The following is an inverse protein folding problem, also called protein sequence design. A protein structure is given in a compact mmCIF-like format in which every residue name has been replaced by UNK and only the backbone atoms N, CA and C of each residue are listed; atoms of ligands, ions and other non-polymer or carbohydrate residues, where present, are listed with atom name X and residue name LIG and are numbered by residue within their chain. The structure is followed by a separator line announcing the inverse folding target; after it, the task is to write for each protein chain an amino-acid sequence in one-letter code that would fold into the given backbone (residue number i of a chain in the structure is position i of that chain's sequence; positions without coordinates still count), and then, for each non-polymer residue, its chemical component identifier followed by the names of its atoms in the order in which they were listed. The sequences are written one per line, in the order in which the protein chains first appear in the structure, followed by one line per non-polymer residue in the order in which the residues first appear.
data_IF_375792858109
#
_entry.id   IF_375792858109
#
_cell.length_a   1.000
_cell.length_b   1.000
_cell.length_c   1.000
_cell.angle_alpha   90.00
_cell.angle_beta   90.00
_cell.angle_gamma   90.00
#
_symmetry.space_group_name_H-M   'P 1'
#
loop_
_entity.id
_entity.type
_entity.pdbx_description
1 polymer ?
#
# COMPACT_ATOMS: atom_id res chain seq x y z
N UNK A 1 67.89 -15.53 -13.02
CA UNK A 1 68.23 -16.98 -13.65
C UNK A 1 67.42 -17.83 -12.35
N UNK A 2 66.91 -18.94 -13.10
CA UNK A 2 66.61 -20.29 -12.07
C UNK A 2 65.46 -20.04 -11.21
N UNK A 3 64.24 -20.23 -11.72
CA UNK A 3 63.70 -20.49 -11.21
C UNK A 3 62.20 -20.91 -11.83
N UNK A 4 62.02 -21.66 -13.05
CA UNK A 4 60.92 -21.86 -14.26
C UNK A 4 60.75 -23.24 -14.23
N UNK A 5 59.98 -24.25 -13.42
CA UNK A 5 59.48 -26.04 -14.23
C UNK A 5 59.27 -26.43 -12.83
N UNK A 6 58.47 -27.76 -13.16
CA UNK A 6 57.44 -28.32 -12.44
C UNK A 6 56.62 -27.87 -12.28
N UNK A 7 55.20 -28.09 -12.50
CA UNK A 7 55.11 -29.45 -12.97
C UNK A 7 53.54 -29.23 -13.86
N UNK A 8 53.65 -29.60 -15.47
CA UNK A 8 52.50 -29.60 -16.25
C UNK A 8 51.96 -31.14 -16.48
N UNK A 9 51.60 -31.89 -15.44
CA UNK A 9 50.55 -33.33 -15.99
C UNK A 9 49.79 -33.81 -15.05
N UNK A 10 48.47 -33.60 -15.44
CA UNK A 10 47.70 -34.01 -14.43
C UNK A 10 46.66 -33.50 -15.28
N UNK A 11 45.25 -35.01 -15.47
CA UNK A 11 43.72 -34.45 -15.95
C UNK A 11 43.99 -34.28 -17.80
N UNK A 12 44.44 -35.27 -18.05
CA UNK A 12 43.63 -35.38 -19.90
C UNK A 12 43.55 -37.19 -19.15
N UNK A 13 41.83 -37.43 -18.80
CA UNK A 13 40.92 -38.75 -19.14
C UNK A 13 39.78 -38.49 -18.16
N UNK A 14 38.61 -37.91 -18.92
CA UNK A 14 37.28 -38.14 -18.40
C UNK A 14 36.26 -37.42 -19.55
N UNK A 15 36.35 -38.47 -20.96
CA UNK A 15 35.55 -37.51 -21.53
C UNK A 15 35.08 -38.82 -22.68
N UNK A 16 33.66 -40.07 -22.46
CA UNK A 16 33.18 -40.78 -23.07
C UNK A 16 32.12 -41.46 -21.87
N UNK A 17 30.90 -40.99 -22.43
CA UNK A 17 30.06 -41.79 -22.16
C UNK A 17 29.01 -41.35 -21.34
N UNK A 18 28.06 -40.01 -21.65
CA UNK A 18 26.59 -40.07 -21.12
C UNK A 18 25.85 -40.03 -22.78
N UNK A 19 25.21 -41.21 -23.55
CA UNK A 19 24.37 -41.20 -24.59
C UNK A 19 23.22 -40.26 -23.97
N UNK A 20 22.93 -39.32 -24.91
CA UNK A 20 21.39 -39.00 -25.18
C UNK A 20 20.37 -39.57 -24.78
N UNK A 21 20.15 -37.94 -23.81
CA UNK A 21 18.32 -38.43 -22.94
C UNK A 21 17.86 -37.15 -23.79
N UNK A 22 17.19 -36.98 -24.50
CA UNK A 22 16.46 -35.53 -25.44
C UNK A 22 15.24 -36.28 -24.69
N UNK A 23 14.68 -35.00 -23.74
CA UNK A 23 13.12 -35.06 -23.07
C UNK A 23 12.38 -35.05 -24.68
N UNK A 24 11.60 -35.78 -24.90
CA UNK A 24 10.48 -36.04 -25.73
C UNK A 24 9.45 -34.76 -25.06
N UNK A 25 9.15 -34.05 -25.74
CA UNK A 25 8.05 -32.62 -25.74
C UNK A 25 6.77 -33.59 -25.56
N UNK A 26 5.61 -33.71 -24.91
CA UNK A 26 4.54 -34.12 -25.08
C UNK A 26 3.96 -33.96 -26.37
N UNK A 27 3.04 -35.04 -27.27
CA UNK A 27 2.38 -34.49 -28.09
C UNK A 27 0.88 -33.46 -28.10
N UNK A 28 0.97 -32.79 -28.89
CA UNK A 28 -0.35 -31.27 -28.46
C UNK A 28 -1.61 -32.51 -28.63
N UNK A 29 -2.54 -31.79 -27.93
CA UNK A 29 -4.09 -32.69 -28.02
C UNK A 29 -4.79 -32.41 -29.08
N UNK A 30 -5.19 -33.45 -29.11
CA UNK A 30 -6.53 -33.60 -30.55
C UNK A 30 -7.43 -32.29 -30.81
N UNK A 31 -7.48 -32.06 -32.25
CA UNK A 31 -8.29 -30.70 -31.96
C UNK A 31 -9.44 -30.51 -32.01
N UNK A 32 -9.50 -30.13 -31.26
CA UNK A 32 -11.56 -29.84 -30.77
C UNK A 32 -12.42 -29.99 -32.19
N UNK A 33 -13.30 -30.77 -31.94
CA UNK A 33 -14.41 -30.78 -32.88
C UNK A 33 -15.07 -29.70 -32.71
N UNK A 34 -15.35 -29.02 -33.62
CA UNK A 34 -16.15 -27.59 -34.14
C UNK A 34 -17.42 -28.27 -33.56
N UNK A 35 -18.50 -28.11 -32.27
CA UNK A 35 -19.42 -28.58 -32.80
C UNK A 35 -20.06 -26.82 -31.40
N UNK A 36 -21.41 -25.94 -32.27
CA UNK A 36 -22.29 -24.86 -32.42
C UNK A 36 -21.96 -23.87 -31.44
N UNK A 37 -22.13 -22.79 -32.41
CA UNK A 37 -22.65 -21.52 -31.87
C UNK A 37 -23.05 -21.28 -30.74
N UNK A 38 -22.99 -20.42 -29.87
CA UNK A 38 -23.67 -20.00 -28.96
C UNK A 38 -24.61 -19.04 -29.61
N UNK A 39 -25.81 -19.16 -28.33
CA UNK A 39 -27.17 -18.91 -28.91
C UNK A 39 -27.02 -17.63 -28.92
N UNK A 40 -27.87 -16.73 -29.54
CA UNK A 40 -27.89 -15.37 -29.63
C UNK A 40 -28.65 -14.82 -28.57
N UNK A 41 -28.05 -14.10 -27.26
CA UNK A 41 -28.26 -13.41 -26.62
C UNK A 41 -28.73 -12.36 -27.37
N UNK A 42 -30.24 -12.03 -27.11
CA UNK A 42 -31.21 -10.72 -27.31
C UNK A 42 -31.11 -9.63 -25.79
N UNK A 43 -30.67 -8.73 -26.50
CA UNK A 43 -30.75 -7.87 -25.01
C UNK A 43 -32.06 -7.67 -24.14
N UNK A 44 -32.53 -7.78 -23.13
CA UNK A 44 -33.67 -7.66 -22.65
C UNK A 44 -34.36 -5.98 -22.78
N UNK A 45 -35.28 -5.70 -22.97
CA UNK A 45 -35.80 -4.70 -23.04
C UNK A 45 -35.40 -3.42 -21.81
N UNK A 46 -35.20 -2.13 -22.44
CA UNK A 46 -34.81 -1.07 -21.68
C UNK A 46 -35.92 -0.74 -20.81
N UNK A 47 -35.63 -1.48 -19.49
CA UNK A 47 -36.40 -0.77 -18.38
C UNK A 47 -36.08 0.56 -17.99
N UNK A 48 -36.77 1.88 -19.10
CA UNK A 48 -36.63 3.03 -17.97
C UNK A 48 -37.49 2.62 -16.76
N UNK A 49 -36.97 3.35 -15.80
CA UNK A 49 -37.51 3.89 -14.41
C UNK A 49 -36.91 4.19 -13.58
N UNK A 50 -37.61 4.45 -12.72
CA UNK A 50 -36.06 6.05 -11.66
C UNK A 50 -35.31 5.62 -10.15
N UNK A 51 -34.45 5.84 -10.37
CA UNK A 51 -33.46 5.52 -9.00
C UNK A 51 -33.42 6.69 -8.26
N UNK A 52 -33.80 7.74 -8.61
CA UNK A 52 -33.95 9.18 -7.51
C UNK A 52 -35.46 8.95 -6.70
N UNK A 53 -35.02 7.96 -5.66
CA UNK A 53 -35.43 8.31 -4.24
C UNK A 53 -35.55 7.10 -3.79
N UNK A 54 -34.31 6.97 -2.70
CA UNK A 54 -34.20 6.65 -1.50
C UNK A 54 -34.55 6.83 -0.70
N UNK A 55 -35.37 6.95 0.34
CA UNK A 55 -35.43 8.01 1.51
C UNK A 55 -35.15 7.63 2.59
N UNK A 56 -34.29 8.48 3.50
CA UNK A 56 -33.16 8.50 4.42
C UNK A 56 -34.47 7.28 5.22
N UNK A 57 -33.83 6.27 5.03
CA UNK A 57 -33.76 4.91 6.05
C UNK A 57 -32.65 5.50 7.18
N UNK A 58 -33.21 5.25 7.97
CA UNK A 58 -31.35 5.45 9.56
C UNK A 58 -30.56 4.76 9.35
N UNK A 59 -29.64 4.70 8.50
CA UNK A 59 -28.27 4.44 9.13
C UNK A 59 -28.08 4.50 10.49
N UNK A 60 -28.23 3.55 11.48
CA UNK A 60 -27.71 3.45 12.68
C UNK A 60 -26.91 4.23 12.68
N UNK A 61 -26.49 5.68 13.26
CA UNK A 61 -25.20 6.47 13.38
C UNK A 61 -24.21 5.50 14.34
N UNK A 62 -23.45 4.73 13.40
CA UNK A 62 -22.39 4.57 14.38
C UNK A 62 -21.83 5.19 15.10
N UNK A 63 -22.17 5.45 16.62
CA UNK A 63 -21.54 6.22 17.22
C UNK A 63 -19.94 6.46 17.18
N UNK A 64 -19.78 7.81 17.18
CA UNK A 64 -18.61 7.96 16.26
C UNK A 64 -17.73 7.97 17.61
N UNK A 65 -15.55 7.85 17.73
CA UNK A 65 -15.13 7.20 18.30
C UNK A 65 -15.60 8.34 19.79
N UNK A 66 -15.16 7.91 20.80
CA UNK A 66 -14.97 8.71 22.22
C UNK A 66 -14.64 10.52 21.96
N UNK A 67 -13.89 10.65 22.86
CA UNK A 67 -13.07 12.07 22.67
C UNK A 67 -11.81 11.62 22.14
N UNK A 68 -11.43 11.75 21.50
CA UNK A 68 -10.02 11.33 19.88
C UNK A 68 -8.93 11.86 21.05
N UNK A 69 -8.12 11.22 21.05
CA UNK A 69 -6.77 11.54 21.71
C UNK A 69 -5.82 11.39 20.77
N UNK A 70 -5.86 10.48 19.98
CA UNK A 70 -4.59 10.73 19.15
C UNK A 70 -5.09 9.84 17.78
N UNK A 71 -4.29 9.95 16.69
CA UNK A 71 -4.41 9.79 15.36
C UNK A 71 -3.64 9.29 14.80
N UNK A 72 -3.24 8.22 14.44
CA UNK A 72 -2.52 7.21 13.49
C UNK A 72 -2.61 7.00 12.76
N UNK A 73 -1.33 7.84 11.45
CA UNK A 73 -1.40 8.04 9.90
C UNK A 73 -0.57 6.79 9.16
N UNK A 74 -0.87 6.18 8.23
CA UNK A 74 0.10 6.08 7.69
C UNK A 74 0.62 6.56 6.78
N UNK A 75 1.48 6.31 5.75
CA UNK A 75 2.73 7.35 5.13
C UNK A 75 2.06 7.66 3.84
N UNK A 76 2.17 6.24 3.09
CA UNK A 76 2.59 6.35 1.31
C UNK A 76 0.49 6.32 1.32
N UNK A 77 0.53 7.22 0.09
CA UNK A 77 -0.81 7.62 -0.51
C UNK A 77 -1.67 8.30 0.84
N UNK A 78 -0.97 8.75 1.89
CA UNK A 78 -2.07 9.05 3.09
C UNK A 78 -1.50 10.37 3.47
N UNK A 79 -0.22 10.47 3.80
CA UNK A 79 0.63 11.98 4.26
C UNK A 79 1.28 12.59 2.66
N UNK A 80 1.01 11.83 1.57
CA UNK A 80 1.69 12.28 0.35
C UNK A 80 1.35 11.39 -0.67
N UNK A 81 0.57 11.81 -2.03
CA UNK A 81 0.46 11.26 -3.03
C UNK A 81 2.07 10.36 -3.74
N UNK A 82 2.57 9.19 -2.98
CA UNK A 82 3.70 8.49 -3.35
C UNK A 82 3.64 7.24 -4.82
N UNK A 83 2.23 7.16 -4.74
CA UNK A 83 1.74 6.23 -5.76
C UNK A 83 1.99 6.77 -7.21
N UNK A 84 2.30 7.42 -7.63
CA UNK A 84 2.51 7.82 -8.95
C UNK A 84 4.04 7.12 -9.20
N UNK A 85 4.91 8.30 -8.28
CA UNK A 85 6.43 7.33 -8.21
C UNK A 85 6.65 5.95 -8.20
N UNK A 86 5.36 5.40 -7.24
CA UNK A 86 5.93 4.00 -7.09
C UNK A 86 5.64 3.00 -8.33
N UNK A 87 4.17 3.68 -9.16
CA UNK A 87 4.30 3.23 -10.52
C UNK A 87 5.17 3.14 -11.61
N UNK A 88 5.60 3.84 -11.52
CA UNK A 88 7.11 4.33 -12.47
C UNK A 88 8.17 3.49 -11.93
N UNK A 89 8.75 3.45 -11.17
CA UNK A 89 9.83 2.34 -10.32
C UNK A 89 9.33 1.00 -10.54
N UNK A 90 8.11 0.43 -10.24
CA UNK A 90 7.94 -0.90 -10.32
C UNK A 90 7.50 -1.04 -11.85
N UNK A 91 6.82 0.10 -12.85
CA UNK A 91 7.01 0.13 -14.44
C UNK A 91 8.29 -0.79 -14.46
N UNK A 92 9.22 0.22 -14.95
CA UNK A 92 10.76 0.44 -15.15
C UNK A 92 11.21 -1.12 -14.70
N UNK A 93 10.87 -1.45 -13.31
CA UNK A 93 11.95 -3.09 -12.83
C UNK A 93 11.16 -4.08 -13.05
N UNK A 94 10.07 -4.45 -13.00
CA UNK A 94 9.46 -5.28 -13.51
C UNK A 94 9.03 -5.55 -14.96
N UNK A 95 9.70 -4.47 -15.69
CA UNK A 95 9.89 -4.70 -17.05
C UNK A 95 11.06 -6.09 -17.66
N UNK A 96 11.94 -4.74 -16.45
CA UNK A 96 13.30 -5.55 -16.73
C UNK A 96 13.63 -7.09 -16.18
N UNK A 97 12.79 -7.21 -15.11
CA UNK A 97 13.07 -9.07 -14.42
C UNK A 97 11.51 -9.42 -15.51
N UNK A 98 10.76 -9.27 -16.73
CA UNK A 98 10.57 -9.81 -17.64
C UNK A 98 9.09 -10.57 -17.04
N UNK A 99 8.91 -9.19 -16.19
CA UNK A 99 7.25 -9.09 -15.35
C UNK A 99 6.51 -9.14 -16.33
N UNK A 100 4.63 -9.44 -16.49
CA UNK A 100 4.04 -8.94 -17.58
C UNK A 100 4.47 -9.64 -19.02
N UNK A 101 5.10 -10.34 -19.31
CA UNK A 101 6.08 -10.86 -20.24
C UNK A 101 6.53 -9.82 -20.99
N UNK A 102 7.20 -9.09 -19.95
CA UNK A 102 8.80 -7.87 -20.52
C UNK A 102 7.87 -6.59 -21.11
N UNK A 103 6.38 -6.51 -20.74
CA UNK A 103 5.85 -5.12 -20.86
C UNK A 103 5.63 -4.60 -19.55
N UNK A 104 5.44 -3.23 -19.80
CA UNK A 104 4.95 -2.01 -18.70
C UNK A 104 3.96 -3.11 -18.48
N UNK A 105 3.88 -2.92 -16.52
CA UNK A 105 2.43 -3.05 -16.31
C UNK A 105 1.43 -1.78 -16.20
N UNK A 106 0.68 -2.16 -16.43
CA UNK A 106 -0.73 -0.88 -16.06
C UNK A 106 -1.06 -0.76 -14.33
N UNK A 107 -2.30 0.80 -14.30
CA UNK A 107 -1.98 0.79 -12.99
C UNK A 107 -3.35 -0.21 -12.37
N UNK A 108 -3.91 -1.08 -13.03
CA UNK A 108 -5.10 -1.76 -12.47
C UNK A 108 -4.15 -3.18 -11.23
N UNK A 109 -2.81 -3.26 -12.28
CA UNK A 109 -1.98 -4.23 -11.88
C UNK A 109 -1.25 -4.02 -10.95
N UNK A 110 -0.78 -2.48 -10.45
CA UNK A 110 -0.18 -1.88 -9.51
C UNK A 110 -1.36 -1.95 -8.25
N UNK A 111 -2.48 -1.46 -8.54
CA UNK A 111 -3.44 -1.20 -7.10
C UNK A 111 -3.54 -2.27 -7.05
N UNK A 112 -3.52 -3.68 -7.69
CA UNK A 112 -4.59 -5.26 -7.28
C UNK A 112 -2.85 -5.35 -6.80
N UNK A 113 -1.74 -5.69 -7.16
CA UNK A 113 -0.50 -6.74 -6.39
C UNK A 113 0.10 -5.74 -5.48
N UNK A 114 0.37 -4.38 -5.97
CA UNK A 114 1.94 -3.86 -5.18
C UNK A 114 0.81 -3.01 -4.13
N UNK A 115 0.22 -1.97 -4.22
CA UNK A 115 -0.22 -0.86 -3.70
C UNK A 115 -0.65 -0.81 -1.81
N UNK A 116 0.49 -0.47 -1.62
CA UNK A 116 0.47 -0.64 0.20
C UNK A 116 0.37 -1.54 0.80
N UNK A 117 0.89 -3.00 -0.38
CA UNK A 117 1.73 -4.25 0.45
C UNK A 117 3.38 -3.99 0.51
N UNK A 118 3.50 -4.92 1.78
CA UNK A 118 4.96 -4.96 1.80
C UNK A 118 5.72 -5.75 0.89
N UNK A 119 7.13 -4.96 0.23
CA UNK A 119 7.85 -5.31 -0.50
C UNK A 119 8.17 -7.14 -0.44
N UNK A 120 8.47 -7.40 0.61
CA UNK A 120 8.50 -9.15 0.86
C UNK A 120 7.57 -10.03 0.55
N UNK A 121 6.30 -9.37 0.58
CA UNK A 121 4.74 -9.83 0.32
C UNK A 121 4.88 -9.99 -1.30
N UNK A 122 4.89 -8.60 -2.31
CA UNK A 122 5.20 -8.51 -3.55
C UNK A 122 6.31 -9.44 -4.16
N UNK A 123 7.20 -9.13 -3.66
CA UNK A 123 8.56 -10.43 -4.29
C UNK A 123 7.96 -11.42 -3.65
N UNK A 124 7.33 -12.24 -2.89
CA UNK A 124 6.54 -14.08 -3.29
C UNK A 124 5.93 -14.14 -3.98
N UNK A 125 5.14 -13.06 -4.66
CA UNK A 125 4.31 -13.50 -5.22
C UNK A 125 4.43 -13.07 -6.71
N UNK A 126 5.62 -12.50 -7.02
CA UNK A 126 6.32 -12.13 -8.13
C UNK A 126 7.05 -13.13 -8.97
N UNK A 127 7.98 -12.99 -7.97
CA UNK A 127 9.14 -14.04 -7.77
C UNK A 127 9.49 -14.94 -6.99
N UNK A 128 8.41 -16.02 -6.82
CA UNK A 128 8.02 -17.24 -6.13
C UNK A 128 9.60 -18.22 -5.81
N UNK A 129 10.29 -18.01 -7.37
CA UNK A 129 11.60 -18.87 -7.22
C UNK A 129 12.64 -18.04 -6.60
N UNK A 130 13.14 -16.88 -6.53
CA UNK A 130 13.98 -15.65 -5.65
C UNK A 130 14.34 -16.84 -4.11
N UNK A 131 15.72 -16.74 -4.11
CA UNK A 131 15.71 -16.31 -2.55
C UNK A 131 15.62 -15.16 -1.55
N UNK A 132 15.50 -15.55 -0.45
CA UNK A 132 15.56 -14.29 0.32
C UNK A 132 16.31 -13.47 -0.01
N UNK A 133 17.66 -13.71 -0.10
CA UNK A 133 18.73 -12.47 -0.77
C UNK A 133 18.42 -11.75 -2.06
N UNK A 134 17.97 -12.58 -2.89
CA UNK A 134 17.43 -11.95 -3.55
C UNK A 134 16.81 -11.06 -3.84
N UNK A 135 15.23 -11.59 -2.98
CA UNK A 135 14.28 -10.12 -2.78
C UNK A 135 14.62 -9.25 -2.08
N UNK A 136 15.43 -9.63 -1.05
CA UNK A 136 15.61 -8.14 -0.44
C UNK A 136 16.76 -7.18 -1.41
N UNK A 137 17.75 -7.67 -2.15
CA UNK A 137 18.74 -7.03 -2.64
C UNK A 137 17.55 -6.11 -3.96
N UNK A 138 16.91 -6.85 -4.30
CA UNK A 138 16.19 -6.22 -5.50
C UNK A 138 15.02 -5.02 -4.67
N UNK A 139 14.47 -5.74 -3.87
CA UNK A 139 13.76 -4.82 -2.38
C UNK A 139 14.54 -3.56 -2.15
N UNK A 140 16.44 -3.26 -1.91
CA UNK A 140 16.62 -2.57 -1.49
C UNK A 140 16.64 -1.88 -2.62
N UNK A 141 17.25 -2.15 -4.32
CA UNK A 141 17.73 -1.66 -5.13
C UNK A 141 16.14 -0.84 -5.39
N UNK A 142 15.16 -1.18 -5.32
CA UNK A 142 13.56 -0.70 -5.71
C UNK A 142 13.44 0.25 -4.50
N UNK A 143 13.80 0.54 -3.82
CA UNK A 143 13.47 2.01 -2.86
C UNK A 143 15.00 2.67 -2.74
N UNK A 144 16.24 2.58 -3.49
CA UNK A 144 16.71 3.51 -3.71
C UNK A 144 16.55 4.21 -4.76
N UNK A 145 15.76 3.52 -5.88
CA UNK A 145 15.70 4.41 -7.04
C UNK A 145 14.12 5.33 -6.74
N UNK A 146 13.05 4.27 -5.92
CA UNK A 146 11.76 5.44 -5.33
C UNK A 146 12.43 6.46 -4.81
N UNK A 147 13.38 6.89 -4.06
CA UNK A 147 14.12 7.96 -3.11
C UNK A 147 14.62 8.77 -4.23
N UNK A 148 15.32 8.44 -5.30
CA UNK A 148 16.15 9.47 -6.27
C UNK A 148 14.82 9.55 -7.43
N UNK A 149 13.61 9.16 -7.72
CA UNK A 149 12.94 9.71 -8.46
C UNK A 149 11.93 10.43 -7.86
N UNK A 150 11.40 10.32 -6.17
CA UNK A 150 10.62 11.09 -5.52
C UNK A 150 11.41 12.52 -4.96
N UNK A 151 12.34 13.06 -5.28
CA UNK A 151 12.93 14.15 -5.39
C UNK A 151 12.36 14.88 -5.61
N UNK A 152 11.47 16.04 -5.19
CA UNK A 152 10.66 17.03 -6.01
C UNK A 152 9.15 16.49 -6.24
N UNK A 153 9.05 15.27 -6.63
CA UNK A 153 8.03 15.29 -7.01
C UNK A 153 6.83 14.66 -5.93
N UNK A 154 7.11 14.39 -4.67
CA UNK A 154 6.34 14.00 -3.31
C UNK A 154 5.51 15.69 -3.38
N UNK A 155 3.95 15.31 -2.58
CA UNK A 155 2.98 16.49 -2.95
C UNK A 155 2.27 15.99 -1.49
N UNK A 156 2.31 16.47 -0.05
CA UNK A 156 1.54 16.38 0.77
C UNK A 156 0.09 15.92 0.12
N UNK A 157 -1.03 15.58 0.73
CA UNK A 157 -2.53 15.89 0.59
C UNK A 157 -2.96 16.90 1.14
N UNK A 158 -3.89 17.56 0.19
CA UNK A 158 -4.71 18.62 0.71
C UNK A 158 -5.59 18.56 1.81
N UNK A 159 -5.24 19.76 2.60
CA UNK A 159 -5.36 20.03 3.99
C UNK A 159 -4.44 19.31 5.33
N UNK A 160 -3.35 18.64 4.98
CA UNK A 160 -2.64 18.05 5.54
C UNK A 160 -1.69 18.88 6.76
N UNK A 161 -1.59 19.89 6.28
CA UNK A 161 -0.88 20.95 7.26
C UNK A 161 -1.44 21.62 8.31
N UNK A 162 -2.93 21.94 7.58
CA UNK A 162 -4.45 22.83 8.76
C UNK A 162 -4.53 21.64 9.66
N UNK A 163 -4.55 20.45 8.87
CA UNK A 163 -4.93 18.94 10.56
C UNK A 163 -4.09 19.22 11.55
N UNK A 164 -2.52 19.17 11.00
CA UNK A 164 -1.59 18.67 11.97
C UNK A 164 -1.12 19.70 13.18
N UNK A 165 -1.57 21.30 12.66
CA UNK A 165 -1.52 22.37 13.15
C UNK A 165 -2.50 22.29 14.44
N UNK A 166 -3.96 22.19 13.69
CA UNK A 166 -5.25 21.38 14.95
C UNK A 166 -5.05 20.47 15.75
N UNK A 167 -4.12 19.56 15.50
CA UNK A 167 -4.13 18.24 16.52
C UNK A 167 -3.15 18.63 17.29
N UNK A 168 -2.21 19.61 16.72
CA UNK A 168 -1.04 20.12 18.03
C UNK A 168 -1.83 21.20 18.74
N UNK A 169 -2.58 22.54 18.44
CA UNK A 169 -3.16 23.00 18.91
C UNK A 169 -4.52 22.39 20.27
N UNK A 170 -5.04 21.46 19.87
CA UNK A 170 -5.94 20.43 20.51
C UNK A 170 -4.91 19.11 21.22
N UNK A 171 -3.84 19.25 21.16
CA UNK A 171 -3.16 18.29 21.63
C UNK A 171 -3.40 17.16 21.96
N UNK A 172 -3.82 16.23 20.59
CA UNK A 172 -4.05 15.43 19.63
C UNK A 172 -2.99 14.66 19.35
N UNK A 173 -2.24 13.47 20.18
CA UNK A 173 -0.83 12.90 19.47
C UNK A 173 -1.15 12.31 18.26
N UNK A 174 0.17 12.19 17.66
CA UNK A 174 0.20 11.71 16.27
C UNK A 174 1.28 10.48 16.23
N UNK A 175 1.36 9.68 15.54
CA UNK A 175 2.12 8.73 15.20
C UNK A 175 2.26 8.57 13.41
N UNK A 176 3.18 8.53 12.72
CA UNK A 176 3.26 7.61 11.66
C UNK A 176 3.35 5.87 11.82
N UNK A 177 2.89 5.48 11.01
CA UNK A 177 3.15 4.01 10.99
C UNK A 177 2.60 2.79 9.55
N UNK A 178 3.72 2.72 8.69
CA UNK A 178 3.56 2.21 7.75
C UNK A 178 4.30 1.22 7.12
N UNK A 179 4.33 0.07 6.25
CA UNK A 179 4.93 -0.75 5.79
C UNK A 179 6.09 -0.83 5.19
N UNK A 180 6.21 0.32 4.76
CA UNK A 180 7.62 0.84 4.31
C UNK A 180 8.75 0.43 4.88
N UNK A 181 10.08 0.78 4.08
CA UNK A 181 10.98 0.41 5.28
C UNK A 181 11.97 1.86 5.75
N UNK A 182 11.91 1.82 6.86
CA UNK A 182 12.83 2.99 7.81
C UNK A 182 13.13 4.25 6.99
N UNK A 183 14.02 3.80 5.96
CA UNK A 183 15.24 5.03 5.06
C UNK A 183 13.83 5.74 4.53
N UNK A 184 12.55 4.88 3.53
CA UNK A 184 11.61 5.70 2.86
C UNK A 184 10.81 6.30 3.45
N UNK A 185 10.59 5.94 4.71
CA UNK A 185 9.44 6.82 5.99
C UNK A 185 10.15 8.00 6.25
N UNK A 186 11.23 7.43 6.37
CA UNK A 186 12.31 8.88 6.80
C UNK A 186 12.19 9.66 6.05
N UNK A 187 12.88 9.47 4.28
CA UNK A 187 13.02 10.00 3.52
C UNK A 187 11.74 10.60 3.02
N UNK A 188 10.40 10.22 3.21
CA UNK A 188 8.87 10.85 2.96
C UNK A 188 8.63 11.91 3.90
N UNK A 189 9.25 11.55 5.01
CA UNK A 189 8.68 12.55 6.03
C UNK A 189 9.12 13.52 6.08
N UNK A 190 10.68 13.85 5.79
CA UNK A 190 11.89 14.68 5.15
C UNK A 190 11.11 15.45 4.42
N UNK A 191 10.80 15.03 3.37
CA UNK A 191 10.43 15.83 2.02
C UNK A 191 9.12 16.83 2.48
N UNK A 192 8.15 15.71 2.78
CA UNK A 192 6.72 16.96 3.94
C UNK A 192 7.07 17.99 4.46
N UNK A 193 8.81 17.79 4.90
CA UNK A 193 8.98 19.22 5.79
C UNK A 193 9.60 19.11 7.50
N UNK A 194 8.71 18.13 7.99
CA UNK A 194 9.12 17.52 9.88
C UNK A 194 8.73 16.35 9.88
N UNK A 195 9.77 15.81 10.68
CA UNK A 195 9.94 14.24 11.03
C UNK A 195 9.40 14.89 12.19
N UNK A 196 9.55 16.13 12.82
CA UNK A 196 9.40 16.25 14.63
C UNK A 196 7.32 16.19 14.43
N UNK A 197 6.45 16.14 13.66
CA UNK A 197 5.55 16.14 13.67
C UNK A 197 4.69 14.84 14.31
N UNK A 198 5.77 13.59 14.74
CA UNK A 198 4.60 12.41 15.61
C UNK A 198 5.53 12.29 16.79
N UNK A 199 5.08 11.61 17.41
CA UNK A 199 5.36 11.70 19.09
C UNK A 199 6.20 9.91 18.72
N UNK A 200 5.70 9.59 17.62
CA UNK A 200 5.99 7.86 17.03
C UNK A 200 6.09 7.71 15.81
N UNK A 201 7.35 6.96 15.50
CA UNK A 201 7.33 6.41 14.26
C UNK A 201 7.30 5.10 14.38
N UNK A 202 6.18 4.23 13.74
CA UNK A 202 6.19 2.18 13.34
C UNK A 202 6.57 1.92 12.12
N UNK A 203 7.54 1.00 11.90
CA UNK A 203 7.66 0.70 10.81
C UNK A 203 7.45 -0.84 11.01
N UNK A 204 6.25 -1.38 9.88
CA UNK A 204 5.90 -2.37 9.84
C UNK A 204 6.84 -3.70 9.85
N UNK A 205 7.92 -3.48 9.17
CA UNK A 205 9.32 -4.37 9.37
C UNK A 205 10.12 -4.33 10.50
N UNK A 206 10.02 -3.95 11.23
CA UNK A 206 10.30 -4.14 12.44
C UNK A 206 9.81 -4.20 13.79
N UNK A 207 8.39 -4.31 13.00
CA UNK A 207 7.14 -5.08 14.39
C UNK A 207 7.58 -7.22 14.27
N UNK A 208 6.70 -8.01 14.91
CA UNK A 208 7.01 -9.12 14.36
C UNK A 208 6.01 -9.50 13.36
N UNK A 209 5.05 -8.47 13.01
CA UNK A 209 4.19 -8.44 11.87
C UNK A 209 3.67 -6.95 11.56
N UNK A 210 3.62 -7.14 10.60
CA UNK A 210 3.31 -5.74 9.54
C UNK A 210 1.54 -5.92 9.09
N UNK A 211 1.43 -4.78 8.64
CA UNK A 211 -0.20 -4.58 8.29
C UNK A 211 -0.13 -5.84 6.92
N UNK A 212 -1.30 -6.77 6.92
CA UNK A 212 -2.57 -6.52 7.53
C UNK A 212 -2.87 -6.93 8.91
N UNK A 213 -2.14 -7.47 9.59
CA UNK A 213 -1.67 -7.83 11.14
C UNK A 213 -1.70 -5.95 12.00
N UNK A 214 -2.72 -5.79 12.74
CA UNK A 214 -3.14 -4.88 13.61
C UNK A 214 -2.02 -5.02 14.38
N UNK A 215 -1.09 -5.10 14.82
CA UNK A 215 0.39 -5.43 15.71
C UNK A 215 1.26 -3.59 15.61
N UNK A 216 1.45 -3.29 14.20
CA UNK A 216 2.21 -2.09 13.72
C UNK A 216 1.31 -0.94 15.19
N UNK A 217 -0.25 -0.16 14.35
CA UNK A 217 -1.39 0.15 15.07
C UNK A 217 -1.45 0.06 16.51
N UNK A 218 -1.37 -0.91 17.21
CA UNK A 218 -1.39 -1.52 18.58
C UNK A 218 -0.06 -1.08 19.28
N UNK A 219 1.12 -1.36 18.91
CA UNK A 219 2.52 -0.73 19.06
C UNK A 219 2.50 1.17 18.93
N UNK A 220 1.91 1.52 17.92
CA UNK A 220 1.51 3.22 17.89
C UNK A 220 0.74 3.48 19.28
N UNK A 221 -0.68 2.73 19.74
CA UNK A 221 -1.07 2.82 20.75
C UNK A 221 -0.44 3.08 22.38
N UNK A 222 -0.25 1.91 22.03
CA UNK A 222 0.83 1.27 23.26
C UNK A 222 2.29 2.44 23.91
N UNK A 223 2.59 2.98 22.85
CA UNK A 223 4.12 3.78 22.72
C UNK A 223 3.05 5.29 23.35
N UNK A 224 1.77 5.47 22.66
CA UNK A 224 1.25 6.79 22.75
C UNK A 224 0.36 6.59 24.44
N UNK A 225 -0.11 5.34 25.08
CA UNK A 225 -0.55 5.29 26.21
C UNK A 225 -1.97 5.15 25.98
N UNK A 226 -2.68 5.33 24.45
CA UNK A 226 -4.04 5.19 24.01
C UNK A 226 -4.41 3.83 23.91
N UNK A 227 -6.06 4.17 24.34
CA UNK A 227 -6.68 2.52 23.50
C UNK A 227 -7.26 2.77 21.77
N UNK A 228 -8.09 1.50 21.60
CA UNK A 228 -8.40 1.74 20.65
C UNK A 228 -9.22 3.07 20.26
N UNK A 229 -10.78 2.94 21.81
CA UNK A 229 -11.85 3.55 21.68
C UNK A 229 -11.49 5.54 21.39
N UNK A 230 -10.45 5.53 21.73
CA UNK A 230 -9.98 7.17 21.75
C UNK A 230 -8.55 7.34 20.49
N UNK A 231 -8.57 6.35 19.67
CA UNK A 231 -7.92 6.33 18.52
C UNK A 231 -8.78 6.76 16.98
N UNK A 232 -7.91 7.46 16.45
CA UNK A 232 -8.54 7.05 15.21
C UNK A 232 -7.35 6.51 14.02
N UNK A 233 -7.32 5.72 12.97
CA UNK A 233 -6.64 5.49 11.87
C UNK A 233 -6.99 6.06 10.72
N UNK A 234 -5.87 6.57 9.74
CA UNK A 234 -6.15 7.12 8.46
C UNK A 234 -5.45 6.10 7.71
N UNK A 235 -5.95 5.79 6.69
CA UNK A 235 -5.54 4.92 5.79
C UNK A 235 -5.67 4.66 4.34
N UNK A 236 -5.00 4.18 3.14
CA UNK A 236 -5.43 5.00 1.70
C UNK A 236 -5.38 3.09 1.06
N UNK A 237 -4.93 2.03 1.79
CA UNK A 237 -4.77 0.67 1.47
C UNK A 237 -5.81 -0.24 1.99
N UNK A 238 -5.71 -1.43 1.15
CA UNK A 238 -7.10 -2.63 1.98
C UNK A 238 -5.94 -2.97 3.07
N UNK A 239 -4.61 -3.51 2.91
CA UNK A 239 -3.86 -3.88 3.66
C UNK A 239 -3.74 -3.46 5.25
N UNK A 240 -3.53 -2.13 4.86
CA UNK A 240 -3.51 -1.25 6.35
C UNK A 240 -4.97 -0.77 6.82
N UNK A 241 -6.09 -0.13 5.87
CA UNK A 241 -7.35 -0.48 6.39
C UNK A 241 -7.52 -1.63 7.31
N UNK A 242 -6.76 -2.53 7.00
CA UNK A 242 -7.38 -4.48 7.62
C UNK A 242 -6.91 -3.88 9.11
N UNK A 243 -5.45 -3.33 9.25
CA UNK A 243 -4.79 -3.38 10.13
C UNK A 243 -5.30 -2.50 11.43
N UNK A 244 -5.86 -1.33 10.69
CA UNK A 244 -6.83 -0.62 11.03
C UNK A 244 -7.83 -0.93 12.32
N UNK A 245 -8.35 -1.31 11.42
CA UNK A 245 -10.07 -1.97 11.64
C UNK A 245 -10.02 -2.94 12.86
N UNK A 246 -8.96 -4.32 12.47
CA UNK A 246 -8.28 -4.88 13.26
C UNK A 246 -7.99 -4.55 14.91
N UNK A 247 -7.05 -3.23 14.85
CA UNK A 247 -6.61 -3.06 15.74
C UNK A 247 -7.59 -2.70 17.12
N UNK A 248 -9.33 -2.20 16.99
CA UNK A 248 -9.95 -1.88 17.36
C UNK A 248 -10.15 -0.04 17.00
N UNK A 249 -9.52 0.74 17.14
CA UNK A 249 -9.11 1.77 16.24
C UNK A 249 -10.66 2.28 15.10
N UNK A 250 -10.90 3.80 15.17
CA UNK A 250 -11.80 3.77 14.27
C UNK A 250 -11.26 4.66 13.19
N UNK A 251 -11.43 3.37 11.73
CA UNK A 251 -10.42 3.64 10.95
C UNK A 251 -11.10 4.31 9.78
N UNK A 252 -10.44 5.75 9.18
CA UNK A 252 -10.68 6.67 8.38
C UNK A 252 -10.01 6.00 7.04
N UNK A 253 -11.10 5.22 5.98
CA UNK A 253 -10.07 5.23 4.47
C UNK A 253 -9.85 6.27 3.80
N UNK A 254 -8.62 6.70 3.44
CA UNK A 254 -8.36 8.24 2.36
C UNK A 254 -8.52 7.97 0.52
N UNK A 255 -9.10 8.39 0.24
CA UNK A 255 -9.11 8.02 -1.67
C UNK A 255 -8.46 8.28 -2.38
N UNK A 256 -7.00 8.42 -2.06
CA UNK A 256 -5.84 8.99 -2.64
C UNK A 256 -5.35 7.54 -3.81
N UNK A 257 -5.70 6.62 -3.50
CA UNK A 257 -4.94 4.95 -3.80
C UNK A 257 -5.95 3.86 -3.85
N UNK A 258 -7.13 4.05 -3.65
CA UNK A 258 -7.99 2.55 -3.64
C UNK A 258 -9.34 3.63 -3.34
N UNK A 259 -10.48 2.64 -4.51
CA UNK A 259 -11.51 2.71 -4.25
C UNK A 259 -12.20 2.37 -3.44
N UNK A 260 -13.53 3.69 -3.37
CA UNK A 260 -14.50 3.68 -2.16
C UNK A 260 -15.17 2.48 -2.14
N UNK A 261 -15.42 1.88 -2.51
CA UNK A 261 -16.21 0.13 -2.24
C UNK A 261 -15.08 -0.43 -1.48
N UNK A 262 -13.68 -0.87 -2.19
CA UNK A 262 -12.44 -1.40 -1.76
C UNK A 262 -12.17 -1.12 -0.40
N UNK A 263 -12.47 -0.06 0.45
CA UNK A 263 -11.77 0.32 1.81
C UNK A 263 -13.06 0.29 2.71
N UNK A 264 -14.17 0.70 2.36
CA UNK A 264 -15.73 -0.07 2.78
C UNK A 264 -15.69 -1.16 2.91
N UNK A 265 -15.60 -2.21 2.08
CA UNK A 265 -15.57 -3.33 2.09
C UNK A 265 -14.73 -4.38 3.34
N UNK A 266 -13.41 -3.36 3.81
CA UNK A 266 -12.33 -4.16 4.92
C UNK A 266 -12.64 -3.21 6.05
N UNK A 267 -14.27 -2.53 6.21
CA UNK A 267 -14.80 -2.01 7.53
C UNK A 267 -14.48 -0.46 7.80
N UNK A 268 -13.87 -0.17 6.89
CA UNK A 268 -13.34 1.84 7.53
C UNK A 268 -14.90 2.52 7.18
N UNK A 269 -14.94 3.36 8.29
CA UNK A 269 -16.20 3.89 9.09
C UNK A 269 -16.36 5.26 8.31
N UNK A 270 -15.75 5.87 8.01
CA UNK A 270 -15.65 6.90 6.92
C UNK A 270 -14.94 6.95 5.90
N UNK A 271 -15.22 7.86 4.94
CA UNK A 271 -14.15 8.12 3.85
C UNK A 271 -14.30 9.35 3.21
N UNK A 272 -12.45 9.36 3.10
CA UNK A 272 -12.19 11.63 3.10
C UNK A 272 -11.27 10.71 1.78
N UNK A 273 -12.09 12.33 1.13
CA UNK A 273 -11.07 12.33 -0.15
C UNK A 273 -9.60 13.27 0.03
N UNK A 274 -9.79 13.71 1.31
CA UNK A 274 -8.67 14.86 1.44
C UNK A 274 -8.74 15.14 2.72
N UNK A 275 -8.19 15.55 3.83
CA UNK A 275 -8.15 16.62 5.11
C UNK A 275 -8.90 17.69 5.04
N UNK A 276 -9.54 18.32 4.25
CA UNK A 276 -10.33 19.22 3.80
C UNK A 276 -11.56 18.71 4.35
N UNK A 277 -11.85 17.39 4.61
CA UNK A 277 -13.39 16.75 4.91
C UNK A 277 -14.26 17.22 5.62
N UNK A 278 -14.88 18.34 5.78
CA UNK A 278 -15.54 18.72 6.86
C UNK A 278 -16.16 17.44 8.34
N UNK A 279 -16.61 16.33 7.56
CA UNK A 279 -17.36 15.62 8.50
C UNK A 279 -16.41 14.70 9.52
N UNK A 280 -15.04 14.63 8.63
CA UNK A 280 -13.49 14.73 9.73
C UNK A 280 -13.35 15.42 10.72
N UNK A 281 -13.40 16.42 9.96
CA UNK A 281 -12.70 17.42 11.21
C UNK A 281 -13.35 17.47 12.26
N UNK A 282 -14.84 17.77 12.07
CA UNK A 282 -15.58 17.88 13.19
C UNK A 282 -15.76 16.33 14.00
N UNK A 283 -15.59 15.16 13.54
CA UNK A 283 -15.41 14.39 14.29
C UNK A 283 -13.80 14.26 14.86
N UNK A 284 -13.14 14.78 14.58
CA UNK A 284 -11.40 14.99 15.64
C UNK A 284 -11.94 16.30 16.65
N UNK A 285 -12.34 16.83 15.73
CA UNK A 285 -12.73 18.09 17.13
C UNK A 285 -13.71 18.17 17.66
N UNK A 286 -13.78 18.85 18.63
CA UNK A 286 -15.28 18.86 19.26
C UNK A 286 -15.66 20.57 19.06
N UNK A 287 -15.38 21.19 17.74
CA UNK A 287 -15.34 22.30 17.53
C UNK A 287 -17.35 22.94 17.15
N UNK A 288 -17.08 23.93 17.26
CA UNK A 288 -18.27 24.63 17.40
C UNK A 288 -18.17 24.91 15.66
N UNK A 289 -19.05 25.56 14.44
CA UNK A 289 -19.44 25.26 13.01
C UNK A 289 -18.43 26.04 12.39
N UNK A 290 -18.32 27.81 13.10
CA UNK A 290 -17.17 28.56 12.94
C UNK A 290 -15.80 28.29 12.76
N UNK A 291 -15.01 27.50 13.66
CA UNK A 291 -13.84 27.24 13.63
C UNK A 291 -13.80 26.26 12.03
N UNK A 292 -14.51 24.95 12.56
CA UNK A 292 -14.42 24.51 10.88
C UNK A 292 -14.38 25.04 9.58
N UNK A 293 -15.18 26.21 9.33
CA UNK A 293 -15.14 27.16 8.31
C UNK A 293 -14.06 28.06 8.27
N UNK A 294 -13.03 27.82 8.65
CA UNK A 294 -12.38 29.05 8.87
C UNK A 294 -10.94 27.75 8.48
N UNK A 295 -11.18 26.53 8.84
CA UNK A 295 -9.80 25.36 7.77
C UNK A 295 -10.38 25.14 6.77
N UNK A 296 -12.04 25.16 6.48
CA UNK A 296 -12.23 24.84 5.23
C UNK A 296 -11.95 25.99 4.03
N UNK A 297 -11.95 27.10 4.27
CA UNK A 297 -10.94 28.60 3.81
C UNK A 297 -9.92 28.81 3.52
N UNK A 298 -9.03 27.67 4.21
CA UNK A 298 -7.58 28.51 3.78
C UNK A 298 -7.17 27.37 2.73
#
# INVERSE_FOLDING_TARGET
GARRGRVLLLLCASLAAVESFVPQSPPPPPPHSLRSSPPSLQPPPSLRHPWFKMTRTAVQAASGPGAVRGILFDVDGTLCDSDPVHFEVFQELLMKEGINGGKPIDEHFFRTMIAGRQNALICKDLFPHWTVEQAERWSEMKEARFREMAVGKLKPIEGLQEIFHFLDQAGIKKAAVTNAPRKNAEFMLSVLGRLDWFDTIVIGDECKKAKPDPMPYQIAMERLGLKPEETVVVEDSPSGATAGVKSGAFTVGILTSQHADTLTSVGCKMLIKDYRDAEFMTMIGSMNSEDIQSVLKA
#
